data_IF_441947655975
#
_entry.id   IF_441947655975
#
_cell.length_a   1.000
_cell.length_b   1.000
_cell.length_c   1.000
_cell.angle_alpha   90.00
_cell.angle_beta   90.00
_cell.angle_gamma   90.00
#
_symmetry.space_group_name_H-M   'P 1'
#
loop_
_entity.id
_entity.type
_entity.pdbx_description
1 polymer ?
#
# COMPACT_ATOMS: atom_id res chain seq x y z
N UNK A 1 -19.72 -15.27 37.27
CA UNK A 1 -20.75 -15.44 36.70
C UNK A 1 -21.61 -14.16 36.96
N UNK A 2 -21.40 -13.07 35.91
CA UNK A 2 -22.79 -11.83 35.98
C UNK A 2 -22.35 -11.33 34.28
N UNK A 3 -23.98 -11.81 33.60
CA UNK A 3 -24.52 -12.00 32.28
C UNK A 3 -24.44 -10.37 32.26
N UNK A 4 -24.16 -9.54 31.38
CA UNK A 4 -25.20 -8.70 30.81
C UNK A 4 -24.66 -8.77 29.33
N UNK A 5 -25.99 -8.93 28.21
CA UNK A 5 -25.98 -8.51 26.85
C UNK A 5 -26.24 -7.31 26.89
N UNK A 6 -25.46 -6.87 25.78
CA UNK A 6 -26.02 -5.15 24.98
C UNK A 6 -25.64 -5.61 23.64
N UNK A 7 -27.46 -5.29 23.09
CA UNK A 7 -27.52 -5.59 21.99
C UNK A 7 -26.73 -5.36 20.37
N UNK A 8 -26.03 -5.68 19.18
CA UNK A 8 -25.83 -5.58 18.33
C UNK A 8 -27.06 -4.78 17.41
N UNK A 9 -26.58 -3.34 17.08
CA UNK A 9 -27.43 -2.50 16.12
C UNK A 9 -25.99 -2.25 15.01
N UNK A 10 -26.78 -2.82 13.84
CA UNK A 10 -26.15 -2.59 12.52
C UNK A 10 -27.24 -1.15 11.22
N UNK A 11 -26.02 -0.39 11.27
CA UNK A 11 -26.66 0.40 10.55
C UNK A 11 -26.12 0.64 9.02
N UNK A 12 -26.62 0.66 7.93
CA UNK A 12 -25.99 0.27 6.58
C UNK A 12 -26.47 1.44 6.25
N UNK A 13 -25.99 2.41 5.34
CA UNK A 13 -25.75 3.38 4.25
C UNK A 13 -24.64 3.30 3.41
N UNK A 14 -25.81 2.87 2.29
CA UNK A 14 -25.68 2.76 1.13
C UNK A 14 -25.70 4.13 0.21
N UNK A 15 -24.56 4.46 -0.35
CA UNK A 15 -25.20 5.57 -1.43
C UNK A 15 -24.24 6.24 -2.73
N UNK A 16 -24.15 5.39 -3.73
CA UNK A 16 -24.17 5.91 -4.80
C UNK A 16 -23.34 7.07 -5.60
N UNK A 17 -22.64 6.27 -6.67
CA UNK A 17 -21.85 6.90 -7.81
C UNK A 17 -22.30 8.11 -8.43
N UNK A 18 -21.68 9.15 -8.85
CA UNK A 18 -22.24 9.94 -9.49
C UNK A 18 -20.99 9.95 -11.09
N UNK A 19 -21.57 9.66 -11.96
CA UNK A 19 -20.75 9.47 -13.07
C UNK A 19 -20.57 11.06 -14.39
N UNK A 20 -20.45 11.53 -14.89
CA UNK A 20 -20.47 12.82 -15.98
C UNK A 20 -18.92 13.39 -16.03
N UNK A 21 -18.84 13.26 -17.32
CA UNK A 21 -18.77 12.79 -18.66
C UNK A 21 -18.04 14.18 -19.39
N UNK A 22 -17.50 13.72 -20.41
CA UNK A 22 -16.55 14.47 -22.29
C UNK A 22 -15.80 15.68 -21.79
N UNK A 23 -14.98 15.80 -23.07
CA UNK A 23 -14.78 15.07 -23.94
C UNK A 23 -13.62 15.79 -24.71
N UNK A 24 -12.49 14.98 -25.73
CA UNK A 24 -12.00 15.43 -26.59
C UNK A 24 -11.18 16.20 -26.92
N UNK A 25 -9.76 16.12 -27.32
CA UNK A 25 -9.43 16.44 -29.03
C UNK A 25 -7.96 15.98 -29.15
N UNK A 26 -8.15 15.55 -30.12
CA UNK A 26 -6.70 14.94 -30.70
C UNK A 26 -6.02 15.78 -31.25
N UNK A 27 -4.92 16.50 -31.60
CA UNK A 27 -4.61 16.31 -33.16
C UNK A 27 -2.71 16.00 -33.05
N UNK A 28 -2.16 15.15 -34.04
CA UNK A 28 -1.00 14.31 -34.75
C UNK A 28 -0.83 15.36 -35.82
N UNK A 29 0.34 14.97 -36.14
CA UNK A 29 1.19 15.06 -37.08
C UNK A 29 2.08 16.89 -37.66
N UNK A 30 2.95 16.89 -38.70
CA UNK A 30 4.20 15.43 -38.79
C UNK A 30 5.09 16.10 -39.32
N UNK A 31 6.25 15.79 -39.60
CA UNK A 31 7.03 15.89 -40.56
C UNK A 31 8.60 16.67 -40.24
N UNK A 32 9.74 16.45 -41.03
CA UNK A 32 10.31 15.50 -41.60
C UNK A 32 11.75 15.67 -41.76
N UNK A 33 12.99 14.09 -42.56
CA UNK A 33 13.74 14.51 -43.51
C UNK A 33 15.31 14.52 -42.13
N UNK A 34 16.21 13.41 -42.21
CA UNK A 34 17.32 12.73 -42.83
C UNK A 34 18.41 13.63 -42.19
N UNK A 35 19.67 13.43 -42.17
CA UNK A 35 20.87 12.21 -42.49
C UNK A 35 21.66 11.58 -41.94
N UNK A 36 22.05 10.18 -41.77
CA UNK A 36 23.87 10.10 -42.50
C UNK A 36 23.74 8.90 -41.72
N UNK A 37 24.03 7.86 -42.69
CA UNK A 37 24.74 6.52 -41.90
C UNK A 37 26.43 6.19 -42.21
N UNK A 38 26.67 5.98 -40.92
CA UNK A 38 28.32 5.29 -41.18
C UNK A 38 28.11 4.20 -39.46
N UNK A 39 28.37 2.84 -40.16
CA UNK A 39 28.97 1.96 -39.37
C UNK A 39 30.91 1.39 -39.86
N UNK A 40 31.17 1.00 -39.75
CA UNK A 40 31.30 -0.59 -38.48
C UNK A 40 32.44 -0.68 -37.08
N UNK A 41 32.27 -1.28 -36.55
CA UNK A 41 32.67 -2.19 -35.67
C UNK A 41 33.59 -1.57 -34.62
N UNK A 42 33.19 -1.60 -33.73
CA UNK A 42 34.33 -1.52 -32.26
C UNK A 42 33.24 -2.75 -31.49
N UNK A 43 33.86 -3.45 -30.51
CA UNK A 43 33.09 -4.71 -30.12
C UNK A 43 33.04 -4.46 -28.88
N UNK A 44 31.32 -4.15 -28.36
CA UNK A 44 30.87 -4.64 -27.10
C UNK A 44 29.72 -5.42 -26.94
N UNK A 45 30.45 -6.89 -27.21
CA UNK A 45 28.77 -7.64 -26.84
C UNK A 45 28.28 -7.35 -25.62
N UNK A 46 27.33 -6.63 -25.41
CA UNK A 46 26.00 -6.40 -24.97
C UNK A 46 25.28 -7.83 -24.69
N UNK A 47 25.58 -8.68 -23.73
CA UNK A 47 24.94 -10.32 -23.84
C UNK A 47 23.63 -9.99 -23.97
N UNK A 48 23.17 -10.55 -25.35
CA UNK A 48 21.78 -10.60 -25.49
C UNK A 48 20.71 -10.69 -24.55
N UNK A 49 19.98 -9.72 -24.60
CA UNK A 49 18.62 -9.75 -23.30
C UNK A 49 18.51 -11.14 -23.21
N UNK A 50 18.81 -11.44 -22.04
CA UNK A 50 18.27 -13.09 -21.50
C UNK A 50 16.89 -13.54 -21.93
N UNK A 51 16.55 -13.32 -23.33
CA UNK A 51 15.44 -14.06 -23.46
C UNK A 51 14.74 -15.20 -22.78
N UNK A 52 13.20 -14.71 -22.13
CA UNK A 52 12.47 -15.38 -21.27
C UNK A 52 13.59 -16.53 -20.14
N UNK A 53 13.82 -16.21 -19.16
CA UNK A 53 13.88 -17.59 -17.95
C UNK A 53 12.78 -18.76 -18.59
N UNK A 54 12.83 -19.67 -18.59
CA UNK A 54 11.79 -20.65 -19.09
C UNK A 54 10.85 -20.46 -18.38
N UNK A 55 9.52 -20.13 -18.95
CA UNK A 55 8.53 -20.23 -18.26
C UNK A 55 8.09 -21.18 -16.66
N UNK A 56 8.25 -21.50 -15.26
CA UNK A 56 8.24 -22.27 -14.65
C UNK A 56 6.95 -23.47 -15.12
N UNK A 57 6.06 -23.01 -15.63
CA UNK A 57 5.29 -23.65 -15.87
C UNK A 57 5.51 -24.80 -17.01
N UNK A 58 6.32 -24.42 -18.05
CA UNK A 58 7.26 -25.24 -19.03
C UNK A 58 7.90 -26.22 -19.01
N UNK A 59 8.48 -25.57 -17.30
CA UNK A 59 9.92 -26.49 -17.29
C UNK A 59 8.68 -27.26 -16.40
N UNK A 60 8.05 -27.31 -15.64
CA UNK A 60 7.40 -28.44 -14.51
C UNK A 60 6.61 -29.34 -15.75
N UNK A 61 5.96 -29.14 -16.50
CA UNK A 61 5.33 -29.53 -17.69
C UNK A 61 6.34 -31.05 -18.11
N UNK A 62 7.68 -30.19 -18.64
CA UNK A 62 8.62 -31.02 -19.10
C UNK A 62 9.49 -31.68 -18.06
N UNK A 63 9.82 -31.85 -17.00
CA UNK A 63 10.09 -32.29 -16.10
C UNK A 63 8.83 -33.68 -15.61
N UNK A 64 7.77 -33.12 -15.65
CA UNK A 64 6.54 -34.43 -15.30
C UNK A 64 6.38 -35.62 -16.25
N UNK A 65 6.90 -34.79 -17.04
CA UNK A 65 6.29 -35.94 -18.65
C UNK A 65 7.61 -36.67 -19.21
N UNK A 66 8.36 -35.84 -18.74
CA UNK A 66 10.23 -37.01 -18.99
C UNK A 66 10.19 -37.81 -17.77
N UNK A 67 9.57 -37.55 -16.32
CA UNK A 67 9.44 -37.85 -15.07
C UNK A 67 8.82 -39.45 -15.24
N UNK A 68 7.54 -39.52 -15.95
CA UNK A 68 6.10 -40.38 -16.24
C UNK A 68 6.75 -41.49 -17.22
N UNK A 69 7.54 -40.50 -18.58
CA UNK A 69 8.31 -41.53 -19.49
C UNK A 69 9.10 -42.77 -18.80
N UNK A 70 10.22 -42.37 -18.01
CA UNK A 70 11.54 -42.70 -17.41
C UNK A 70 10.16 -43.78 -16.38
N UNK A 71 9.62 -43.52 -15.68
CA UNK A 71 9.00 -44.37 -14.55
C UNK A 71 8.47 -45.73 -15.79
N UNK A 72 7.56 -45.05 -16.59
CA UNK A 72 7.25 -46.63 -17.53
C UNK A 72 7.82 -47.51 -18.46
N UNK A 73 9.30 -46.80 -18.73
CA UNK A 73 10.06 -47.68 -19.15
C UNK A 73 10.66 -48.31 -18.06
N UNK A 74 10.40 -48.50 -16.88
CA UNK A 74 11.13 -49.32 -15.93
C UNK A 74 10.05 -50.61 -15.68
N UNK A 75 8.72 -50.02 -15.98
CA UNK A 75 7.41 -51.00 -16.64
C UNK A 75 7.44 -51.88 -18.02
N UNK A 76 8.39 -52.00 -18.55
CA UNK A 76 8.78 -52.52 -19.97
C UNK A 76 8.25 -54.10 -20.02
N UNK A 77 8.05 -54.42 -21.11
CA UNK A 77 6.90 -55.73 -21.51
C UNK A 77 7.96 -57.23 -21.41
N UNK A 78 9.48 -56.46 -21.43
CA UNK A 78 10.08 -57.75 -20.99
C UNK A 78 10.10 -58.05 -19.21
N UNK A 79 10.37 -57.15 -18.80
CA UNK A 79 9.95 -57.29 -17.21
C UNK A 79 8.53 -57.58 -16.58
N UNK A 80 7.42 -57.49 -17.36
CA UNK A 80 6.39 -58.06 -17.14
C UNK A 80 6.23 -59.47 -17.66
N UNK A 81 6.85 -60.11 -18.57
CA UNK A 81 6.43 -60.63 -19.97
C UNK A 81 7.58 -62.13 -18.74
N UNK A 82 8.15 -61.24 -17.88
CA UNK A 82 9.23 -62.44 -17.09
C UNK A 82 8.86 -62.78 -15.81
N UNK A 83 7.94 -62.03 -15.16
CA UNK A 83 7.15 -62.55 -13.63
C UNK A 83 6.24 -62.93 -14.20
N UNK A 84 5.00 -62.74 -15.54
CA UNK A 84 4.03 -64.20 -15.89
C UNK A 84 4.61 -65.22 -16.75
N UNK A 85 5.94 -65.73 -16.94
CA UNK A 85 6.07 -66.47 -17.94
C UNK A 85 5.04 -67.62 -18.32
N UNK A 86 4.37 -68.34 -17.28
CA UNK A 86 3.55 -69.70 -17.44
C UNK A 86 2.37 -68.98 -18.35
N UNK A 87 1.96 -67.75 -18.52
CA UNK A 87 0.74 -66.95 -19.04
C UNK A 87 1.31 -66.83 -20.61
N UNK A 88 2.97 -66.01 -20.33
CA UNK A 88 3.00 -65.59 -21.61
C UNK A 88 2.94 -66.46 -22.52
N UNK A 89 4.19 -67.87 -21.76
CA UNK A 89 4.25 -69.37 -22.67
C UNK A 89 2.57 -69.91 -23.67
N UNK A 90 1.71 -69.42 -22.80
CA UNK A 90 0.44 -70.03 -23.22
C UNK A 90 0.05 -68.83 -24.29
N UNK A 91 -0.33 -67.58 -23.96
CA UNK A 91 -1.08 -66.93 -25.51
C UNK A 91 0.11 -65.54 -25.61
N UNK A 92 1.20 -65.14 -25.86
CA UNK A 92 2.13 -63.98 -25.98
C UNK A 92 1.26 -62.86 -26.45
N UNK A 93 0.09 -63.38 -27.42
CA UNK A 93 -0.06 -62.06 -27.91
C UNK A 93 -1.34 -61.30 -27.27
N UNK A 94 -1.68 -62.49 -26.33
CA UNK A 94 -2.69 -61.73 -25.49
C UNK A 94 -2.42 -60.93 -24.08
N UNK A 95 -1.01 -61.63 -23.85
CA UNK A 95 -0.14 -61.03 -22.61
C UNK A 95 0.61 -59.66 -23.07
N UNK A 96 1.12 -59.57 -24.72
CA UNK A 96 1.21 -58.12 -24.87
C UNK A 96 0.21 -57.01 -25.24
N UNK A 97 -0.92 -57.87 -25.56
CA UNK A 97 -2.33 -56.57 -25.51
C UNK A 97 -2.69 -56.06 -24.02
N UNK A 98 -2.29 -56.85 -22.85
CA UNK A 98 -2.69 -56.56 -21.60
C UNK A 98 -2.06 -55.95 -21.38
N UNK A 99 -0.73 -55.71 -21.24
CA UNK A 99 0.66 -54.89 -20.80
C UNK A 99 0.28 -53.59 -21.57
N UNK A 100 0.44 -53.80 -22.94
CA UNK A 100 -0.47 -52.88 -23.51
C UNK A 100 -1.16 -51.38 -23.22
N UNK A 101 -2.48 -52.37 -22.69
CA UNK A 101 -3.77 -51.57 -22.08
C UNK A 101 -3.49 -50.83 -20.82
N UNK A 102 -2.67 -52.07 -19.77
CA UNK A 102 -1.73 -51.22 -18.54
C UNK A 102 -1.28 -50.36 -18.87
N UNK A 103 -0.47 -50.12 -19.76
CA UNK A 103 0.44 -49.12 -19.82
C UNK A 103 -0.13 -47.44 -20.18
N UNK A 104 -1.16 -47.65 -21.26
CA UNK A 104 -1.75 -46.82 -21.79
C UNK A 104 -3.10 -46.37 -20.52
N UNK A 105 -3.28 -47.02 -19.98
CA UNK A 105 -4.32 -47.13 -18.92
C UNK A 105 -3.30 -46.23 -17.51
N UNK A 106 -2.22 -46.77 -17.56
CA UNK A 106 -1.37 -46.05 -16.02
C UNK A 106 -1.14 -44.96 -16.72
N UNK A 107 -0.62 -44.42 -18.12
CA UNK A 107 0.06 -43.33 -17.85
C UNK A 107 -1.61 -42.44 -18.14
N UNK A 108 -2.32 -42.86 -18.70
CA UNK A 108 -3.52 -41.81 -18.82
C UNK A 108 -3.94 -41.39 -17.71
N UNK A 109 -4.47 -42.11 -16.31
CA UNK A 109 -4.41 -42.23 -14.93
C UNK A 109 -3.58 -40.98 -14.18
N UNK A 110 -1.91 -41.24 -14.60
CA UNK A 110 -1.45 -40.11 -14.01
C UNK A 110 -1.49 -38.93 -14.61
N UNK A 111 -1.82 -38.84 -15.64
CA UNK A 111 -1.89 -37.75 -16.73
C UNK A 111 -3.13 -36.64 -16.21
N UNK A 112 -4.00 -37.56 -16.11
CA UNK A 112 -5.48 -37.23 -15.50
C UNK A 112 -5.38 -36.36 -14.04
N UNK A 113 -4.55 -37.32 -13.00
CA UNK A 113 -4.44 -36.86 -12.02
C UNK A 113 -2.85 -35.53 -11.57
N UNK A 114 -2.20 -35.50 -12.67
CA UNK A 114 -1.53 -34.36 -12.60
C UNK A 114 -2.20 -33.38 -13.58
N UNK A 115 -2.86 -33.35 -13.87
CA UNK A 115 -3.96 -32.21 -14.61
C UNK A 115 -4.65 -31.53 -13.71
N UNK A 116 -5.52 -32.78 -12.76
CA UNK A 116 -6.14 -32.02 -11.39
C UNK A 116 -5.60 -31.39 -10.38
N UNK A 117 -4.05 -32.05 -10.35
CA UNK A 117 -3.13 -31.32 -9.33
C UNK A 117 -3.36 -29.97 -9.78
N UNK A 118 -2.78 -29.70 -10.56
CA UNK A 118 -2.78 -28.52 -11.65
C UNK A 118 -3.45 -27.36 -11.57
N UNK A 119 -4.74 -27.98 -11.67
CA UNK A 119 -5.99 -27.31 -11.98
C UNK A 119 -6.27 -26.82 -9.92
N UNK A 120 -6.40 -27.69 -9.47
CA UNK A 120 -6.76 -27.64 -8.32
C UNK A 120 -5.80 -26.56 -7.14
N UNK A 121 -4.24 -27.18 -7.24
CA UNK A 121 -3.56 -25.97 -6.82
C UNK A 121 -3.51 -24.65 -7.57
N UNK A 122 -4.14 -24.46 -9.23
CA UNK A 122 -3.66 -22.71 -9.61
C UNK A 122 -2.83 -22.77 -10.13
N UNK A 123 -1.94 -23.91 -10.30
CA UNK A 123 -0.63 -24.07 -10.13
C UNK A 123 0.76 -23.16 -11.63
N UNK A 124 -0.22 -22.66 -12.59
CA UNK A 124 0.11 -21.96 -13.26
C UNK A 124 -0.34 -20.58 -13.25
N UNK A 125 -1.43 -20.19 -12.39
CA UNK A 125 -1.34 -18.79 -11.76
C UNK A 125 -0.33 -18.35 -10.89
N UNK A 126 -0.12 -19.63 -9.97
CA UNK A 126 0.98 -19.25 -8.83
C UNK A 126 2.45 -19.29 -9.36
N UNK A 127 2.73 -19.83 -10.52
CA UNK A 127 4.30 -20.27 -10.72
C UNK A 127 3.83 -18.98 -11.93
N UNK A 128 3.26 -18.23 -12.86
CA UNK A 128 2.76 -17.34 -13.44
C UNK A 128 3.48 -15.87 -12.87
N UNK A 129 2.86 -15.68 -11.30
CA UNK A 129 2.48 -14.74 -10.96
C UNK A 129 4.21 -14.75 -10.26
N UNK A 130 4.86 -16.00 -9.81
CA UNK A 130 6.35 -16.15 -9.20
C UNK A 130 7.10 -15.61 -10.17
N UNK A 131 7.33 -16.04 -11.77
CA UNK A 131 7.79 -15.34 -13.11
C UNK A 131 7.65 -13.61 -12.95
N UNK A 132 6.83 -13.00 -12.64
CA UNK A 132 6.64 -11.50 -12.61
C UNK A 132 7.17 -11.21 -11.07
N UNK A 133 7.17 -11.68 -10.11
CA UNK A 133 7.41 -11.44 -9.20
C UNK A 133 9.24 -10.84 -8.94
N UNK A 134 9.79 -12.31 -9.93
CA UNK A 134 10.96 -12.67 -9.97
C UNK A 134 11.49 -11.28 -11.42
N UNK A 135 11.05 -11.10 -12.11
CA UNK A 135 11.62 -10.08 -12.80
C UNK A 135 11.15 -9.00 -12.22
N UNK A 136 10.32 -8.43 -11.62
CA UNK A 136 10.29 -7.30 -10.82
C UNK A 136 11.44 -7.14 -9.57
N UNK A 137 11.81 -8.07 -9.23
CA UNK A 137 13.12 -8.09 -8.10
C UNK A 137 14.20 -8.30 -8.63
N UNK A 138 14.79 -8.22 -9.98
CA UNK A 138 15.58 -8.54 -10.46
C UNK A 138 16.83 -7.84 -10.22
N UNK A 139 16.42 -6.64 -10.26
CA UNK A 139 17.31 -5.21 -9.85
C UNK A 139 17.35 -4.53 -8.74
N UNK A 140 16.98 -5.24 -7.50
CA UNK A 140 16.71 -4.99 -5.76
C UNK A 140 17.88 -5.68 -5.38
N UNK A 141 19.20 -4.87 -4.56
CA UNK A 141 20.40 -5.20 -4.34
C UNK A 141 20.19 -5.78 -3.40
N UNK A 142 19.32 -5.55 -2.18
CA UNK A 142 19.31 -5.82 -1.44
C UNK A 142 18.65 -6.84 -1.03
N UNK A 143 19.10 -8.24 0.31
CA UNK A 143 18.71 -9.33 0.50
C UNK A 143 17.04 -9.28 1.01
N UNK A 144 15.94 -9.86 0.25
CA UNK A 144 14.77 -9.99 0.29
C UNK A 144 14.29 -10.53 1.66
N UNK A 145 13.30 -9.55 2.20
CA UNK A 145 12.80 -10.17 3.68
C UNK A 145 12.38 -11.30 4.07
N UNK A 146 12.93 -12.30 5.27
CA UNK A 146 12.59 -12.98 5.68
C UNK A 146 11.36 -12.79 6.70
N UNK A 147 10.46 -14.03 6.94
CA UNK A 147 9.94 -13.69 8.70
C UNK A 147 11.14 -14.05 9.48
N UNK A 148 11.23 -13.67 10.70
CA UNK A 148 12.38 -13.45 11.85
C UNK A 148 11.90 -14.52 12.25
N UNK A 149 11.01 -15.15 12.75
CA UNK A 149 10.26 -16.44 13.30
C UNK A 149 9.70 -15.62 14.58
N UNK A 150 9.74 -14.50 14.97
CA UNK A 150 9.51 -13.89 16.07
C UNK A 150 8.26 -12.56 15.41
N UNK A 151 6.41 -13.32 15.75
CA UNK A 151 5.47 -12.37 15.41
C UNK A 151 5.91 -10.94 15.32
N UNK A 152 5.84 -11.10 16.71
CA UNK A 152 5.95 -9.24 17.12
C UNK A 152 6.90 -8.50 15.95
N UNK A 153 7.83 -8.75 16.30
CA UNK A 153 9.24 -8.09 15.07
C UNK A 153 8.21 -8.47 13.40
N UNK A 154 8.13 -9.26 13.01
CA UNK A 154 7.59 -9.03 11.88
C UNK A 154 6.47 -8.00 11.47
N UNK A 155 5.40 -8.27 12.83
CA UNK A 155 4.44 -7.52 13.02
C UNK A 155 4.90 -5.74 12.81
N UNK A 156 5.60 -5.78 13.80
CA UNK A 156 6.04 -4.14 13.56
C UNK A 156 6.89 -3.57 12.15
N UNK A 157 7.80 -4.79 11.64
CA UNK A 157 8.16 -3.93 10.94
C UNK A 157 7.04 -4.01 9.42
N UNK A 158 6.17 -4.01 8.97
CA UNK A 158 5.07 -4.44 8.49
C UNK A 158 3.84 -3.06 8.78
N UNK A 159 3.59 -2.67 9.66
CA UNK A 159 2.95 -1.44 10.59
C UNK A 159 3.70 -0.26 10.18
N UNK A 160 5.28 -0.86 10.77
CA UNK A 160 6.11 0.81 10.53
C UNK A 160 6.01 1.88 10.00
N UNK A 161 5.45 1.71 8.28
CA UNK A 161 5.85 2.91 7.23
C UNK A 161 4.15 3.49 7.80
N UNK A 162 3.50 2.87 7.98
CA UNK A 162 2.20 3.74 8.14
C UNK A 162 2.00 4.20 9.38
N UNK A 163 2.56 4.28 10.31
CA UNK A 163 2.86 5.10 11.54
C UNK A 163 4.23 6.17 11.20
N UNK A 164 4.78 5.82 10.46
CA UNK A 164 5.65 6.66 10.19
C UNK A 164 5.06 7.96 9.11
N UNK A 165 3.89 7.26 8.46
CA UNK A 165 3.33 8.58 7.67
C UNK A 165 2.20 9.47 8.41
N UNK A 166 1.41 8.52 9.28
CA UNK A 166 0.43 8.97 10.49
C UNK A 166 1.48 10.20 11.72
N UNK A 167 2.56 9.66 11.70
CA UNK A 167 3.62 10.59 12.54
C UNK A 167 3.92 11.86 11.85
N UNK A 168 4.07 11.92 10.69
CA UNK A 168 4.69 12.83 9.96
C UNK A 168 3.37 14.13 9.66
N UNK A 169 2.39 13.29 9.08
CA UNK A 169 1.21 14.25 9.34
C UNK A 169 0.75 15.02 10.28
N UNK A 170 0.93 14.31 11.47
CA UNK A 170 0.68 14.91 13.09
C UNK A 170 1.62 15.81 12.91
N UNK A 171 2.49 15.69 12.90
CA UNK A 171 3.99 17.07 13.23
C UNK A 171 3.65 18.04 12.23
N UNK A 172 3.00 18.04 10.98
CA UNK A 172 2.56 18.94 10.18
C UNK A 172 1.69 19.88 10.78
N UNK A 173 0.89 19.24 10.92
CA UNK A 173 -0.85 19.88 11.36
C UNK A 173 -0.29 20.56 12.84
N UNK A 174 0.40 19.78 13.88
CA UNK A 174 0.97 20.64 14.95
C UNK A 174 1.92 22.00 15.09
N UNK A 175 2.29 21.38 13.89
CA UNK A 175 3.18 22.62 13.58
C UNK A 175 2.19 23.84 13.42
N UNK A 176 1.45 23.68 12.15
CA UNK A 176 0.75 25.00 11.47
C UNK A 176 -0.48 25.58 12.90
N UNK A 177 -0.80 24.84 13.47
CA UNK A 177 -1.72 24.84 14.95
C UNK A 177 -0.65 25.89 16.06
N UNK A 178 0.93 25.56 16.02
CA UNK A 178 1.74 26.20 17.26
C UNK A 178 1.83 27.70 16.21
N UNK A 179 1.89 27.84 14.90
CA UNK A 179 2.02 28.82 14.53
C UNK A 179 0.78 29.79 14.38
N UNK A 180 -0.28 29.39 14.20
CA UNK A 180 -1.54 30.23 13.98
C UNK A 180 -1.90 30.39 15.62
N UNK A 181 -1.59 29.96 16.95
CA UNK A 181 -1.88 30.07 17.92
C UNK A 181 -0.82 31.30 18.56
N UNK A 182 0.52 30.98 17.64
CA UNK A 182 1.38 32.40 18.36
C UNK A 182 0.76 33.90 17.71
N UNK A 183 0.18 33.53 16.28
CA UNK A 183 0.18 34.98 15.84
C UNK A 183 -1.09 35.39 16.60
N UNK A 184 -2.12 34.65 16.70
CA UNK A 184 -3.37 34.91 17.77
C UNK A 184 -3.00 35.59 19.10
N UNK A 185 -1.84 34.84 19.79
CA UNK A 185 -1.80 35.34 21.30
C UNK A 185 -1.11 37.16 21.23
N UNK A 186 0.04 37.23 20.30
CA UNK A 186 0.86 38.40 19.55
C UNK A 186 -0.48 39.37 19.20
N UNK A 187 -1.59 39.31 18.73
CA UNK A 187 -3.07 40.25 18.37
C UNK A 187 -3.14 40.34 19.39
N UNK A 188 -3.48 39.05 20.79
CA UNK A 188 -4.64 39.26 21.74
C UNK A 188 -3.25 40.14 22.54
N UNK A 189 -2.43 40.15 22.88
CA UNK A 189 -1.16 40.90 23.31
C UNK A 189 -1.04 42.50 22.89
N UNK A 190 -0.92 42.66 21.37
CA UNK A 190 -1.13 43.97 21.47
C UNK A 190 -2.39 45.07 21.28
N UNK A 191 -3.69 44.08 21.68
CA UNK A 191 -5.00 44.24 21.84
C UNK A 191 -5.12 44.60 23.71
N UNK A 192 -4.82 44.08 24.33
CA UNK A 192 -4.63 44.16 25.83
C UNK A 192 -3.56 45.43 25.93
N UNK A 193 -2.31 45.40 25.16
CA UNK A 193 -1.66 46.79 25.57
C UNK A 193 -2.07 48.20 25.14
N UNK A 194 -3.40 48.20 23.97
CA UNK A 194 -4.14 49.01 23.74
C UNK A 194 -4.82 49.83 24.63
N UNK A 195 -6.34 48.60 24.96
CA UNK A 195 -6.69 48.48 25.93
C UNK A 195 -5.73 49.33 27.22
N UNK A 196 -5.08 48.86 28.02
CA UNK A 196 -3.87 49.64 29.00
C UNK A 196 -3.85 51.02 28.61
N UNK A 197 -3.49 51.40 27.59
CA UNK A 197 -2.70 52.66 26.96
C UNK A 197 -4.04 53.51 27.24
N UNK A 198 -5.13 53.48 26.58
CA UNK A 198 -6.62 53.81 26.46
C UNK A 198 -7.01 54.12 28.00
N UNK A 199 -7.30 52.96 28.82
CA UNK A 199 -7.44 52.59 30.14
C UNK A 199 -6.54 54.17 31.42
N UNK A 200 -5.64 54.46 30.76
CA UNK A 200 -4.64 55.32 31.54
C UNK A 200 -4.76 56.88 30.33
N UNK A 201 -5.14 56.81 29.39
CA UNK A 201 -5.37 58.16 28.87
C UNK A 201 -7.14 58.97 29.54
N UNK A 202 -7.97 58.13 29.69
CA UNK A 202 -8.91 57.94 30.17
C UNK A 202 -8.70 58.80 31.47
N UNK A 203 -8.24 57.85 32.82
CA UNK A 203 -7.52 58.11 34.00
C UNK A 203 -6.95 59.42 34.11
N UNK A 204 -6.00 59.49 33.41
CA UNK A 204 -5.75 60.65 33.39
C UNK A 204 -6.20 62.12 33.12
N UNK A 205 -7.23 62.14 31.83
CA UNK A 205 -8.31 62.54 31.54
C UNK A 205 -9.35 63.44 32.55
N UNK A 206 -9.85 62.10 33.33
CA UNK A 206 -10.57 62.64 34.76
C UNK A 206 -9.86 62.97 35.51
N UNK A 207 -8.51 62.53 36.02
CA UNK A 207 -7.92 63.57 37.07
C UNK A 207 -7.66 65.02 36.76
N UNK A 208 -7.22 65.00 35.66
CA UNK A 208 -7.76 66.48 35.30
C UNK A 208 -8.91 67.03 35.39
N UNK A 209 -9.68 66.84 34.88
CA UNK A 209 -11.17 67.34 35.61
C UNK A 209 -11.62 67.68 36.43
N UNK A 210 -11.20 66.28 37.35
CA UNK A 210 -11.54 66.20 38.94
C UNK A 210 -10.75 67.52 39.36
N UNK A 211 -9.14 67.74 38.73
CA UNK A 211 -8.45 68.87 39.42
C UNK A 211 -9.05 70.27 39.18
N UNK A 212 -9.46 70.30 37.64
CA UNK A 212 -9.85 71.77 37.22
C UNK A 212 -11.06 71.93 38.53
N UNK A 213 -12.08 70.59 38.25
CA UNK A 213 -12.83 71.26 39.18
C UNK A 213 -12.74 71.44 40.44
N UNK A 214 -12.00 70.93 40.82
CA UNK A 214 -11.39 71.46 42.62
C UNK A 214 -11.10 72.88 42.41
N UNK A 215 -9.98 73.23 41.67
CA UNK A 215 -9.90 74.76 41.13
C UNK A 215 -11.12 75.35 41.07
N UNK A 216 -11.82 75.15 40.51
CA UNK A 216 -13.52 76.09 40.34
C UNK A 216 -14.11 75.89 41.99
N UNK A 217 -14.12 74.61 42.48
CA UNK A 217 -14.83 74.98 43.48
C UNK A 217 -14.51 75.82 45.03
N UNK A 218 -12.78 75.74 45.05
CA UNK A 218 -12.35 76.72 45.76
C UNK A 218 -12.47 78.00 45.84
N UNK A 219 -12.51 78.92 44.89
CA UNK A 219 -12.83 80.31 44.85
C UNK A 219 -14.89 80.06 45.20
N UNK A 220 -15.56 79.59 44.77
CA UNK A 220 -16.57 79.25 45.36
C UNK A 220 -17.18 79.16 46.79
N UNK A 221 -15.85 78.30 47.55
CA UNK A 221 -16.09 78.42 48.79
C UNK A 221 -15.96 79.30 49.72
N UNK A 222 -15.18 80.58 49.11
CA UNK A 222 -14.68 81.57 49.68
C UNK A 222 -16.03 82.71 49.29
N UNK A 223 -16.66 82.50 48.36
CA UNK A 223 -17.99 83.22 47.80
C UNK A 223 -19.55 83.01 48.81
N UNK A 224 -19.21 81.80 49.48
CA UNK A 224 -20.13 81.56 50.78
C UNK A 224 -19.27 80.96 51.44
N UNK A 225 -19.76 81.61 52.73
CA UNK A 225 -19.13 81.14 54.06
C UNK A 225 -20.23 80.49 54.67
N UNK A 226 -19.96 79.13 55.26
CA UNK A 226 -21.01 78.09 55.50
C UNK A 226 -20.90 79.05 57.07
N UNK A 227 -22.42 79.61 56.93
CA UNK A 227 -22.82 80.45 58.39
C UNK A 227 -23.73 81.78 57.98
N UNK A 228 -24.55 81.56 57.09
CA UNK A 228 -25.58 82.62 57.41
C UNK A 228 -27.09 81.51 56.68
N UNK A 229 -27.87 80.78 58.07
CA UNK A 229 -28.93 80.56 57.62
C UNK A 229 -28.99 79.82 59.62
N UNK A 230 -29.46 80.52 60.10
CA UNK A 230 -29.80 80.57 61.59
C UNK A 230 -30.58 81.61 61.85
N UNK A 231 -32.01 81.08 61.79
CA UNK A 231 -33.32 81.60 61.85
C UNK A 231 -34.45 81.28 61.57
#
# INVERSE_FOLDING_TARGET
>A
MEESEVEVQKETVNNKCREGANENKSNEATGDVSSHVSNPESAHKTPVDTEARYERLKLFEKVMQKSLEKFLEHASFNRFASMFRPLYKKNPQKMESIHKEFIDELRRAIQEDIGRLIEEGRLELKLNELDKLEKAAKNTPDPAWRPSGVPEQDFCSFVMPFYQKQEAYMKLELKKIKQENAALAKKVQAGREKIAQTENDISMTVDEWKATLAEYERPASFLFPAGVFDV
#
